data_IF_768996205984
#
_entry.id   IF_768996205984
#
_cell.length_a   1.000
_cell.length_b   1.000
_cell.length_c   1.000
_cell.angle_alpha   90.00
_cell.angle_beta   90.00
_cell.angle_gamma   90.00
#
_symmetry.space_group_name_H-M   'P 1'
#
loop_
_entity.id
_entity.type
_entity.pdbx_description
1 polymer ?
#
# COMPACT_ATOMS: atom_id res chain seq x y z
N UNK A 1 8.89 45.12 -6.09
CA UNK A 1 9.47 45.68 -7.50
C UNK A 1 7.84 46.19 -7.37
N UNK A 2 8.12 47.56 -8.08
CA UNK A 2 6.43 48.15 -8.01
C UNK A 2 5.93 48.63 -8.99
N UNK A 3 5.25 48.42 -9.94
CA UNK A 3 4.86 48.63 -11.62
C UNK A 3 5.50 50.19 -11.52
N UNK A 4 6.03 50.30 -12.80
CA UNK A 4 6.60 51.39 -13.51
C UNK A 4 5.63 52.08 -14.10
N UNK A 5 4.37 51.79 -14.72
CA UNK A 5 3.73 52.25 -15.36
C UNK A 5 2.23 51.87 -15.01
N UNK A 6 1.77 51.22 -14.19
CA UNK A 6 0.94 50.85 -13.31
C UNK A 6 -0.27 50.27 -14.56
N UNK A 7 -0.12 49.50 -15.52
CA UNK A 7 -1.06 49.10 -16.39
C UNK A 7 -1.31 47.38 -16.15
N UNK A 8 -0.79 47.00 -15.16
CA UNK A 8 -1.15 45.71 -14.53
C UNK A 8 -1.26 44.61 -15.22
N UNK A 9 0.42 44.81 -15.92
CA UNK A 9 0.80 43.81 -16.89
C UNK A 9 2.11 44.11 -16.63
N UNK A 10 2.86 42.81 -16.32
CA UNK A 10 4.24 42.65 -15.68
C UNK A 10 5.38 42.97 -17.09
N UNK A 11 6.11 43.60 -17.40
CA UNK A 11 6.75 43.90 -17.98
C UNK A 11 8.24 43.41 -17.97
N UNK A 12 9.16 42.73 -18.93
CA UNK A 12 10.40 42.17 -18.77
C UNK A 12 11.78 43.10 -18.17
N UNK A 13 11.75 44.40 -17.48
CA UNK A 13 11.98 45.67 -17.28
C UNK A 13 11.43 45.48 -15.64
N UNK A 14 10.12 45.04 -15.53
CA UNK A 14 9.78 45.62 -13.73
C UNK A 14 9.97 44.08 -13.27
N UNK A 15 10.43 42.98 -14.22
CA UNK A 15 10.93 41.72 -13.61
C UNK A 15 12.01 41.67 -13.04
N UNK A 16 12.59 40.98 -12.09
CA UNK A 16 13.59 41.14 -11.51
C UNK A 16 14.53 39.97 -12.15
N UNK A 17 15.88 39.50 -11.93
CA UNK A 17 16.12 38.21 -11.53
C UNK A 17 15.69 37.86 -10.73
N UNK A 18 15.04 36.61 -11.03
CA UNK A 18 14.65 35.58 -10.40
C UNK A 18 15.80 35.61 -8.63
N UNK A 19 14.85 35.06 -7.79
CA UNK A 19 15.02 35.32 -5.96
C UNK A 19 15.31 33.36 -6.06
N UNK A 20 14.80 33.16 -7.26
CA UNK A 20 14.98 31.34 -6.89
C UNK A 20 16.73 31.25 -7.30
N UNK A 21 17.51 31.15 -6.22
CA UNK A 21 18.78 30.24 -6.28
C UNK A 21 18.98 29.40 -7.74
N UNK A 22 17.96 28.36 -7.88
CA UNK A 22 18.37 27.30 -8.50
C UNK A 22 17.52 27.15 -9.69
N UNK A 23 17.24 28.84 -10.32
CA UNK A 23 16.74 29.23 -11.72
C UNK A 23 17.71 29.03 -12.62
N UNK A 24 17.79 28.13 -13.73
CA UNK A 24 19.07 27.50 -14.67
C UNK A 24 19.65 25.97 -14.32
N UNK A 25 19.36 25.87 -13.05
CA UNK A 25 20.29 24.59 -12.61
C UNK A 25 19.63 23.55 -13.41
N UNK A 26 20.28 22.32 -13.37
CA UNK A 26 19.20 21.45 -13.98
C UNK A 26 17.97 20.51 -12.82
N UNK A 27 16.91 20.07 -13.03
CA UNK A 27 16.54 19.77 -11.71
C UNK A 27 17.37 18.17 -11.38
N UNK A 28 17.43 18.30 -10.33
CA UNK A 28 18.02 16.80 -9.27
C UNK A 28 17.18 15.69 -9.64
N UNK A 29 16.06 15.97 -10.31
CA UNK A 29 14.92 14.66 -10.79
C UNK A 29 14.29 14.87 -12.00
N UNK A 30 14.58 13.86 -12.93
CA UNK A 30 14.19 14.07 -14.26
C UNK A 30 13.58 12.53 -14.47
N UNK A 31 12.31 12.68 -15.56
CA UNK A 31 12.37 11.52 -16.10
C UNK A 31 12.77 11.05 -17.19
N UNK A 32 13.06 9.87 -16.99
CA UNK A 32 13.65 8.73 -18.54
C UNK A 32 12.98 9.12 -19.78
N UNK A 33 13.27 9.70 -20.65
CA UNK A 33 12.79 9.85 -21.77
C UNK A 33 11.95 8.20 -22.77
N UNK A 34 12.81 7.10 -22.02
CA UNK A 34 12.26 5.96 -21.86
C UNK A 34 11.01 5.71 -21.08
N UNK A 35 10.45 6.22 -20.24
CA UNK A 35 9.51 6.24 -19.03
C UNK A 35 8.33 5.40 -19.70
N UNK A 36 7.94 4.06 -19.32
CA UNK A 36 6.77 3.76 -19.98
C UNK A 36 5.38 3.78 -18.66
N UNK A 37 4.33 4.07 -18.98
CA UNK A 37 3.11 3.85 -17.90
C UNK A 37 3.27 2.79 -17.16
N UNK A 38 2.79 2.21 -16.08
CA UNK A 38 2.30 1.54 -15.47
C UNK A 38 1.23 0.82 -15.45
N UNK A 39 0.82 -0.43 -15.59
CA UNK A 39 -0.59 -1.16 -15.85
C UNK A 39 -0.74 -2.52 -15.36
N UNK A 40 -2.14 -2.51 -15.55
CA UNK A 40 -2.28 -4.11 -15.06
C UNK A 40 -3.14 -5.14 -15.78
N UNK A 41 -2.58 -5.99 -15.55
CA UNK A 41 -3.46 -7.02 -16.39
C UNK A 41 -4.62 -7.91 -15.04
N UNK A 42 -5.51 -7.86 -15.46
CA UNK A 42 -6.40 -8.26 -14.51
C UNK A 42 -7.56 -9.48 -15.24
N UNK A 43 -7.55 -10.44 -14.07
CA UNK A 43 -8.38 -11.33 -14.84
C UNK A 43 -9.78 -11.87 -14.06
N UNK A 44 -10.78 -12.06 -13.67
CA UNK A 44 -11.86 -12.33 -12.62
C UNK A 44 -12.50 -13.31 -13.35
N UNK A 45 -13.17 -14.45 -12.75
CA UNK A 45 -14.02 -14.98 -13.08
C UNK A 45 -15.29 -15.18 -12.04
N UNK A 46 -16.26 -15.68 -12.35
CA UNK A 46 -17.58 -15.25 -11.41
C UNK A 46 -18.33 -15.87 -12.22
N UNK A 47 -19.06 -16.98 -10.63
CA UNK A 47 -20.24 -17.89 -11.14
C UNK A 47 -21.36 -17.11 -10.29
N UNK A 48 -22.51 -16.75 -10.43
CA UNK A 48 -24.02 -16.60 -9.51
C UNK A 48 -24.82 -17.92 -10.16
N UNK A 49 -25.16 -17.87 -9.30
CA UNK A 49 -26.70 -19.09 -9.15
C UNK A 49 -27.54 -18.70 -8.44
N UNK A 50 -29.39 -18.53 -8.99
CA UNK A 50 -29.86 -18.89 -7.93
C UNK A 50 -30.01 -20.65 -7.26
N UNK A 51 -29.78 -20.77 -5.81
CA UNK A 51 -29.72 -21.72 -5.46
C UNK A 51 -31.17 -22.69 -4.83
N UNK A 52 -31.72 -21.60 -4.54
CA UNK A 52 -33.20 -21.69 -4.21
C UNK A 52 -34.07 -19.99 -4.61
N UNK A 53 -35.50 -20.37 -4.51
CA UNK A 53 -36.02 -19.42 -4.58
C UNK A 53 -36.07 -18.18 -3.36
N UNK A 54 -35.87 -16.81 -3.88
CA UNK A 54 -35.17 -15.85 -3.68
C UNK A 54 -33.61 -15.94 -2.88
N UNK A 55 -32.95 -17.41 -3.28
CA UNK A 55 -31.24 -17.31 -2.51
C UNK A 55 -30.63 -17.36 -3.92
N UNK A 56 -29.85 -16.33 -3.74
CA UNK A 56 -28.37 -16.49 -4.74
C UNK A 56 -27.12 -16.41 -4.19
N UNK A 57 -26.39 -17.20 -4.71
CA UNK A 57 -24.92 -17.31 -4.40
C UNK A 57 -23.76 -16.98 -5.24
N UNK A 58 -22.76 -16.04 -5.32
CA UNK A 58 -22.04 -16.07 -6.22
C UNK A 58 -20.45 -16.57 -5.71
N UNK A 59 -19.88 -16.76 -6.75
CA UNK A 59 -18.19 -17.34 -6.18
C UNK A 59 -17.56 -16.46 -7.05
N UNK A 60 -16.80 -15.77 -6.69
CA UNK A 60 -15.19 -15.43 -7.70
C UNK A 60 -14.07 -15.29 -7.30
N UNK A 61 -13.14 -15.38 -8.63
CA UNK A 61 -11.74 -15.15 -8.30
C UNK A 61 -11.48 -14.07 -8.97
N UNK A 62 -10.31 -13.10 -8.33
CA UNK A 62 -9.74 -12.11 -8.84
C UNK A 62 -8.10 -12.44 -8.90
N UNK A 63 -7.43 -12.17 -10.46
CA UNK A 63 -6.29 -12.00 -10.17
C UNK A 63 -6.08 -10.50 -10.84
N UNK A 64 -4.99 -10.05 -10.19
CA UNK A 64 -4.50 -8.59 -10.56
C UNK A 64 -2.88 -8.85 -10.71
N UNK A 65 -2.15 -8.22 -11.85
CA UNK A 65 -1.09 -8.20 -11.98
C UNK A 65 -0.36 -6.87 -12.43
N UNK A 66 0.15 -5.96 -11.83
CA UNK A 66 1.00 -4.95 -11.83
C UNK A 66 2.21 -4.49 -12.92
N UNK A 67 2.56 -4.26 -13.53
CA UNK A 67 3.35 -4.14 -14.61
C UNK A 67 3.82 -2.61 -14.64
N UNK A 68 5.56 -2.83 -14.57
CA UNK A 68 5.83 -1.61 -15.24
C UNK A 68 5.97 -0.39 -14.27
N UNK A 69 6.14 -0.66 -12.87
CA UNK A 69 6.12 0.47 -11.90
C UNK A 69 6.89 1.08 -12.22
N UNK A 70 7.08 2.51 -11.77
CA UNK A 70 7.73 3.29 -12.10
C UNK A 70 9.00 3.55 -10.53
N UNK A 71 9.78 3.37 -10.73
CA UNK A 71 11.20 3.24 -9.99
C UNK A 71 12.04 4.35 -10.34
N UNK A 72 12.39 5.08 -9.13
CA UNK A 72 13.35 6.08 -8.91
C UNK A 72 14.85 5.78 -8.52
N UNK A 73 15.70 6.18 -9.37
CA UNK A 73 17.49 5.25 -9.54
C UNK A 73 18.22 6.94 -9.31
N UNK A 74 19.12 6.93 -8.00
CA UNK A 74 20.22 8.09 -7.53
C UNK A 74 20.94 7.40 -8.97
N UNK A 75 21.38 8.61 -9.99
CA UNK A 75 22.31 7.96 -10.87
C UNK A 75 23.96 8.19 -10.36
N UNK A 76 23.89 9.35 -8.93
CA UNK A 76 25.04 9.28 -8.37
C UNK A 76 25.63 8.19 -7.14
N UNK A 77 24.85 7.78 -7.05
CA UNK A 77 24.81 6.59 -6.15
C UNK A 77 24.99 5.33 -6.07
N UNK A 78 25.60 3.96 -5.82
CA UNK A 78 25.10 2.89 -6.27
C UNK A 78 25.79 1.82 -5.11
N UNK A 79 24.79 0.78 -4.68
CA UNK A 79 24.98 -0.27 -3.92
C UNK A 79 26.70 -0.24 -3.33
N UNK A 80 27.48 -0.03 -4.08
CA UNK A 80 28.94 -0.51 -3.82
C UNK A 80 29.01 0.44 -3.15
N UNK A 81 28.77 1.84 -2.89
CA UNK A 81 28.80 3.36 -2.30
C UNK A 81 28.53 3.14 -0.60
N UNK A 82 27.99 1.83 -0.15
CA UNK A 82 27.59 1.74 1.21
C UNK A 82 28.76 0.48 1.19
N UNK A 83 29.12 1.19 3.19
CA UNK A 83 29.86 0.11 3.69
C UNK A 83 28.13 -0.65 4.85
N UNK A 84 28.89 -1.70 4.68
CA UNK A 84 28.09 -2.26 5.89
C UNK A 84 28.53 -2.78 6.93
N UNK A 85 27.41 -3.04 8.31
CA UNK A 85 28.21 -3.26 9.51
C UNK A 85 27.14 -3.83 10.05
N UNK A 86 27.03 -4.54 11.19
CA UNK A 86 26.20 -5.16 12.04
C UNK A 86 26.01 -4.95 13.44
N UNK A 87 24.27 -4.81 13.58
CA UNK A 87 24.19 -4.51 15.01
C UNK A 87 23.42 -5.26 15.61
N UNK A 88 22.86 -5.65 16.66
CA UNK A 88 22.05 -6.31 17.29
C UNK A 88 20.19 -5.24 17.11
N UNK A 89 19.40 -6.51 16.93
CA UNK A 89 17.99 -5.99 17.02
C UNK A 89 17.61 -6.05 17.98
N UNK A 90 16.73 -4.63 18.10
CA UNK A 90 16.27 -4.31 19.70
C UNK A 90 15.37 -5.30 20.07
N UNK A 91 14.63 -5.95 19.22
CA UNK A 91 13.52 -6.97 19.06
C UNK A 91 13.96 -8.17 20.29
N UNK A 92 15.03 -8.99 19.63
CA UNK A 92 15.48 -10.09 19.43
C UNK A 92 17.09 -10.64 19.69
N UNK A 93 17.50 -9.66 19.83
CA UNK A 93 18.94 -9.81 19.82
C UNK A 93 19.87 -9.72 18.24
N UNK A 94 19.27 -10.40 17.71
CA UNK A 94 19.34 -11.14 16.44
C UNK A 94 20.18 -9.86 15.50
N UNK A 95 21.83 -10.44 15.05
CA UNK A 95 22.25 -9.35 13.75
C UNK A 95 21.27 -8.82 13.01
N UNK A 96 21.31 -7.47 12.70
CA UNK A 96 20.80 -6.75 11.95
C UNK A 96 22.20 -6.17 10.77
N UNK A 97 21.75 -6.71 9.99
CA UNK A 97 23.21 -5.17 8.23
C UNK A 97 22.43 -4.60 8.05
N UNK A 98 23.32 -3.43 8.60
CA UNK A 98 22.51 -2.32 8.32
C UNK A 98 23.65 -2.04 6.98
N UNK A 99 23.65 -0.76 6.05
CA UNK A 99 24.21 0.23 5.23
C UNK A 99 24.54 1.36 5.11
N UNK A 100 25.85 2.26 5.52
CA UNK A 100 26.05 3.25 5.72
C UNK A 100 26.46 3.78 4.19
N UNK A 101 26.06 4.68 3.66
CA UNK A 101 26.39 5.84 2.45
C UNK A 101 28.19 6.30 3.09
N UNK A 102 28.48 6.29 1.96
CA UNK A 102 29.91 6.49 1.79
C UNK A 102 29.93 8.06 2.45
N UNK A 103 30.74 9.07 2.95
CA UNK A 103 30.42 10.30 3.13
C UNK A 103 30.68 11.15 1.69
N UNK A 104 31.64 10.49 1.06
CA UNK A 104 32.04 11.04 -0.26
C UNK A 104 30.60 11.71 -1.32
N UNK A 105 29.90 10.71 -0.80
CA UNK A 105 28.23 10.31 -1.78
C UNK A 105 27.33 11.20 -1.02
N UNK A 106 27.44 11.91 0.28
CA UNK A 106 25.91 11.88 1.13
C UNK A 106 26.12 13.64 0.28
N UNK A 107 24.68 13.93 -0.36
CA UNK A 107 24.01 15.03 -0.54
C UNK A 107 23.96 14.50 -2.52
N UNK A 108 24.80 13.89 -2.46
CA UNK A 108 24.70 13.80 -4.02
C UNK A 108 23.48 13.28 -4.48
N UNK A 109 22.81 14.30 -5.31
CA UNK A 109 21.59 13.47 -5.82
C UNK A 109 21.43 14.03 -6.90
N UNK A 110 21.24 13.37 -8.06
CA UNK A 110 20.51 12.89 -9.75
C UNK A 110 19.49 11.73 -9.85
N UNK A 111 18.12 11.78 -9.47
CA UNK A 111 16.98 11.35 -9.28
C UNK A 111 16.97 10.80 -10.82
N UNK A 112 16.87 9.40 -11.62
CA UNK A 112 15.60 9.48 -12.30
C UNK A 112 14.80 8.80 -12.06
N UNK A 113 13.26 8.98 -12.82
CA UNK A 113 12.81 8.62 -12.22
C UNK A 113 12.05 7.80 -14.12
N UNK A 114 12.61 6.12 -13.69
CA UNK A 114 12.39 5.52 -14.81
C UNK A 114 11.49 4.10 -14.37
N UNK A 115 11.47 3.24 -15.53
CA UNK A 115 10.58 1.92 -15.39
C UNK A 115 11.38 0.76 -14.99
N UNK A 116 10.46 0.41 -13.86
CA UNK A 116 10.86 -0.98 -13.11
C UNK A 116 10.53 -2.17 -14.39
N UNK A 117 11.71 -2.36 -15.49
CA UNK A 117 11.37 -3.28 -16.49
C UNK A 117 11.32 -4.88 -16.14
N UNK A 118 12.28 -4.92 -15.21
CA UNK A 118 12.81 -6.20 -14.28
C UNK A 118 11.60 -6.92 -13.16
N UNK A 119 10.45 -7.43 -13.63
CA UNK A 119 9.71 -8.36 -12.72
C UNK A 119 10.39 -8.89 -11.42
N UNK A 120 11.49 -9.59 -11.51
CA UNK A 120 12.01 -9.60 -10.63
C UNK A 120 12.51 -9.32 -9.44
N UNK A 121 12.69 -7.45 -9.53
CA UNK A 121 12.32 -6.74 -8.77
C UNK A 121 11.52 -5.83 -8.31
N UNK A 122 10.59 -5.59 -9.58
CA UNK A 122 9.41 -4.99 -9.09
C UNK A 122 8.25 -5.17 -9.86
N UNK A 123 7.38 -6.36 -9.02
CA UNK A 123 6.34 -6.45 -9.25
C UNK A 123 4.82 -6.63 -8.23
N UNK A 124 3.64 -6.26 -7.84
CA UNK A 124 2.58 -6.76 -7.48
C UNK A 124 1.60 -7.67 -8.16
N UNK A 125 1.64 -8.80 -7.22
CA UNK A 125 0.40 -9.71 -7.43
C UNK A 125 -0.99 -9.71 -6.47
N UNK A 126 -2.07 -9.24 -6.95
CA UNK A 126 -3.10 -9.97 -5.97
C UNK A 126 -3.65 -11.08 -6.18
N UNK A 127 -4.58 -11.37 -5.34
CA UNK A 127 -5.01 -13.22 -5.84
C UNK A 127 -6.42 -12.64 -4.31
N UNK A 128 -7.56 -13.05 -4.91
CA UNK A 128 -9.14 -12.45 -4.62
C UNK A 128 -9.58 -13.71 -4.51
N UNK A 129 -10.33 -14.02 -3.34
CA UNK A 129 -11.43 -15.17 -3.39
C UNK A 129 -12.46 -14.33 -2.73
N UNK A 130 -13.81 -14.84 -3.94
CA UNK A 130 -15.29 -14.16 -2.61
C UNK A 130 -16.35 -15.81 -3.10
N UNK A 131 -17.02 -15.01 -1.51
CA UNK A 131 -18.26 -16.33 -1.91
C UNK A 131 -19.38 -15.43 -1.37
N UNK A 132 -20.13 -14.53 -1.86
CA UNK A 132 -21.19 -13.68 -2.14
C UNK A 132 -22.37 -14.24 -1.64
N UNK A 133 -23.79 -13.84 -0.98
CA UNK A 133 -25.04 -14.11 -1.26
C UNK A 133 -25.92 -12.88 -0.87
N UNK A 134 -27.33 -13.31 -1.45
CA UNK A 134 -28.30 -12.21 -1.13
C UNK A 134 -29.77 -13.54 -1.30
N UNK A 135 -29.99 -13.79 0.53
CA UNK A 135 -31.10 -14.15 0.30
C UNK A 135 -32.63 -13.31 0.92
N UNK A 136 -33.65 -13.21 0.08
CA UNK A 136 -34.89 -12.62 -0.06
C UNK A 136 -36.04 -13.77 0.09
N UNK A 137 -36.56 -13.66 1.28
CA UNK A 137 -37.45 -14.80 1.63
C UNK A 137 -38.89 -14.15 2.29
N UNK A 138 -40.06 -14.88 2.06
CA UNK A 138 -40.74 -14.05 3.26
C UNK A 138 -40.18 -13.33 4.21
N UNK A 139 -40.30 -12.20 5.05
CA UNK A 139 -40.16 -11.74 6.34
C UNK A 139 -38.64 -11.62 6.17
N UNK A 140 -37.99 -12.18 5.79
CA UNK A 140 -36.67 -12.16 5.79
C UNK A 140 -35.63 -11.53 4.42
N UNK A 141 -34.50 -10.54 4.97
CA UNK A 141 -34.24 -9.53 3.99
C UNK A 141 -32.63 -10.13 4.72
N UNK A 142 -31.85 -10.85 3.80
CA UNK A 142 -30.00 -11.35 4.45
C UNK A 142 -29.52 -10.88 3.09
N UNK A 143 -28.41 -10.62 3.39
CA UNK A 143 -27.12 -10.66 2.35
C UNK A 143 -25.69 -10.49 3.17
N UNK A 144 -24.73 -11.07 2.61
CA UNK A 144 -23.26 -11.14 3.30
C UNK A 144 -22.32 -11.88 1.92
N UNK A 145 -21.03 -11.95 2.98
CA UNK A 145 -20.22 -12.67 1.99
C UNK A 145 -18.88 -12.34 3.07
N UNK A 146 -18.01 -13.69 2.46
CA UNK A 146 -16.89 -14.07 2.62
C UNK A 146 -16.13 -13.56 1.68
N UNK A 147 -14.88 -12.75 1.72
CA UNK A 147 -13.48 -12.40 1.35
C UNK A 147 -12.22 -12.62 1.67
N UNK A 148 -11.21 -13.45 0.85
CA UNK A 148 -9.81 -13.53 1.20
C UNK A 148 -9.39 -13.04 -0.06
N UNK A 149 -8.10 -12.56 0.47
CA UNK A 149 -7.42 -11.78 -0.58
C UNK A 149 -6.01 -11.66 0.20
N UNK A 150 -5.15 -12.35 -1.10
CA UNK A 150 -3.37 -11.92 -0.79
C UNK A 150 -2.73 -11.01 -1.64
N UNK A 151 -1.77 -10.15 -1.36
CA UNK A 151 -1.07 -9.28 -1.79
C UNK A 151 0.11 -9.64 -1.83
N UNK A 152 1.21 -10.33 -2.66
CA UNK A 152 2.47 -10.47 -2.68
C UNK A 152 3.43 -8.92 -3.55
N UNK A 153 3.90 -7.87 -2.55
CA UNK A 153 4.80 -7.31 -3.64
C UNK A 153 6.19 -7.65 -3.29
N UNK A 154 7.14 -7.38 -4.61
CA UNK A 154 8.43 -7.45 -4.67
C UNK A 154 8.75 -6.04 -4.89
N UNK A 155 9.80 -5.35 -4.66
CA UNK A 155 9.90 -4.03 -4.50
C UNK A 155 11.40 -3.56 -4.01
N UNK A 156 12.59 -4.78 -4.31
CA UNK A 156 13.62 -4.35 -4.84
C UNK A 156 14.44 -3.68 -5.34
N UNK A 157 13.46 -3.15 -6.48
CA UNK A 157 14.30 -2.57 -7.54
C UNK A 157 14.23 -0.70 -6.96
N UNK A 158 15.69 -0.52 -6.12
CA UNK A 158 15.99 0.57 -5.31
C UNK A 158 17.46 0.07 -5.56
N UNK A 159 18.49 1.51 -4.94
CA UNK A 159 19.62 1.68 -4.91
C UNK A 159 20.15 1.81 -3.61
N UNK A 160 19.70 1.93 -2.70
CA UNK A 160 19.91 2.18 -1.23
C UNK A 160 19.43 0.27 -0.76
N UNK A 161 20.44 0.06 -0.28
CA UNK A 161 20.25 -1.95 0.06
C UNK A 161 19.84 -1.65 1.47
N UNK A 162 19.47 -0.40 2.47
CA UNK A 162 18.85 -0.90 3.31
C UNK A 162 17.26 -1.04 2.88
N UNK A 163 16.87 -0.65 1.55
CA UNK A 163 15.55 -1.19 1.32
C UNK A 163 15.24 -2.71 0.50
N UNK A 164 16.10 -3.45 0.65
CA UNK A 164 16.13 -4.23 0.46
C UNK A 164 15.93 -5.36 1.28
N UNK A 165 15.56 -5.19 2.29
CA UNK A 165 15.16 -6.27 3.66
C UNK A 165 13.84 -6.49 3.39
N UNK A 166 13.82 -7.88 3.53
CA UNK A 166 12.44 -7.97 3.15
C UNK A 166 11.81 -7.17 1.80
N UNK A 167 12.47 -6.74 0.72
CA UNK A 167 11.40 -6.04 -0.54
C UNK A 167 11.01 -7.05 -1.41
N UNK A 168 11.45 -8.17 -1.56
CA UNK A 168 10.72 -9.47 -1.76
C UNK A 168 10.15 -10.44 -1.05
N UNK A 169 8.54 -9.25 -1.04
CA UNK A 169 7.63 -10.74 -0.61
C UNK A 169 7.21 -12.02 -0.88
N UNK A 170 7.62 -12.78 -1.93
CA UNK A 170 7.21 -14.05 -2.60
C UNK A 170 8.22 -14.89 -2.14
N UNK A 171 9.08 -14.63 -1.39
CA UNK A 171 9.96 -15.36 -0.22
C UNK A 171 9.93 -15.77 1.23
N UNK A 172 8.30 -15.37 1.19
CA UNK A 172 7.60 -15.38 2.88
C UNK A 172 6.46 -16.11 2.45
N UNK A 173 5.92 -16.87 3.38
CA UNK A 173 4.44 -17.11 3.43
C UNK A 173 3.59 -16.05 3.71
N UNK A 174 3.10 -15.79 2.89
CA UNK A 174 2.09 -14.25 3.00
C UNK A 174 0.85 -15.31 2.83
N UNK A 175 0.02 -15.10 4.07
CA UNK A 175 -1.33 -15.79 4.05
C UNK A 175 -2.45 -15.20 3.20
N UNK A 176 -3.44 -15.99 3.13
CA UNK A 176 -4.64 -15.18 2.39
C UNK A 176 -5.59 -14.77 3.71
N UNK A 177 -5.65 -13.35 3.57
CA UNK A 177 -6.42 -12.73 4.69
C UNK A 177 -8.04 -12.99 4.33
N UNK A 178 -8.65 -13.23 5.28
CA UNK A 178 -10.28 -13.02 5.49
C UNK A 178 -10.92 -11.95 6.16
N UNK A 179 -12.28 -11.79 5.42
CA UNK A 179 -13.12 -10.52 5.77
C UNK A 179 -14.53 -11.51 5.58
N UNK A 180 -15.31 -11.28 6.92
CA UNK A 180 -16.77 -11.42 6.52
C UNK A 180 -17.76 -10.62 6.94
N UNK A 181 -18.38 -10.21 6.16
CA UNK A 181 -19.79 -9.50 6.33
C UNK A 181 -21.50 -9.91 6.30
N UNK A 182 -22.06 -9.90 6.94
CA UNK A 182 -23.39 -10.11 7.04
C UNK A 182 -24.27 -8.94 7.71
N UNK A 183 -25.26 -8.56 6.60
CA UNK A 183 -26.39 -8.11 7.17
C UNK A 183 -27.65 -8.08 6.78
N UNK A 184 -28.78 -7.82 7.46
CA UNK A 184 -30.01 -8.55 7.21
C UNK A 184 -31.02 -7.92 8.23
N UNK A 185 -32.45 -8.61 8.20
CA UNK A 185 -33.71 -7.73 8.43
C UNK A 185 -34.90 -9.24 8.88
N UNK A 186 -35.47 -9.16 9.95
CA UNK A 186 -36.23 -10.53 9.95
C UNK A 186 -37.84 -9.49 10.49
N UNK A 187 -38.88 -9.20 9.54
CA UNK A 187 -40.01 -8.46 9.66
C UNK A 187 -41.04 -9.38 10.40
N UNK A 188 -41.13 -9.23 11.66
CA UNK A 188 -42.18 -9.55 12.89
C UNK A 188 -43.06 -9.37 12.95
N UNK A 189 -44.33 -10.05 13.58
CA UNK A 189 -45.81 -9.54 13.71
C UNK A 189 -45.66 -8.14 14.44
N UNK A 190 -47.10 -7.86 13.79
CA UNK A 190 -47.30 -6.53 14.60
C UNK A 190 -46.14 -5.17 13.90
N UNK A 191 -46.29 -5.17 12.72
CA UNK A 191 -45.07 -4.11 11.95
C UNK A 191 -43.75 -3.76 12.70
N UNK A 192 -43.48 -4.84 13.21
CA UNK A 192 -41.96 -4.66 13.77
C UNK A 192 -40.68 -5.56 12.99
N UNK A 193 -39.66 -4.94 13.27
CA UNK A 193 -38.29 -5.70 12.48
C UNK A 193 -37.25 -5.63 13.36
N UNK A 194 -36.70 -6.78 13.37
CA UNK A 194 -35.19 -6.73 13.81
C UNK A 194 -34.20 -6.60 12.43
N UNK A 195 -33.13 -5.89 12.84
CA UNK A 195 -32.14 -5.70 12.15
C UNK A 195 -31.22 -6.21 12.68
N UNK A 196 -29.96 -7.30 11.39
CA UNK A 196 -28.44 -7.32 12.18
C UNK A 196 -27.61 -6.95 11.21
N UNK A 197 -26.10 -6.20 11.81
CA UNK A 197 -25.32 -6.19 10.80
C UNK A 197 -24.06 -6.74 11.77
N UNK A 198 -23.21 -7.34 10.74
CA UNK A 198 -21.96 -8.49 11.57
C UNK A 198 -20.95 -7.99 10.58
N UNK A 199 -19.56 -7.29 11.22
CA UNK A 199 -18.17 -7.53 10.36
C UNK A 199 -17.10 -8.24 11.29
N UNK A 200 -16.70 -8.75 10.40
CA UNK A 200 -14.97 -9.13 10.57
C UNK A 200 -14.53 -8.86 9.94
N UNK A 201 -13.10 -7.98 10.42
CA UNK A 201 -12.43 -7.61 9.69
C UNK A 201 -10.77 -8.67 9.99
N UNK A 202 -10.15 -8.88 9.06
CA UNK A 202 -8.74 -9.57 9.55
C UNK A 202 -7.76 -8.47 10.11
N UNK A 203 -7.04 -8.85 11.10
CA UNK A 203 -6.18 -7.98 11.49
C UNK A 203 -4.77 -7.30 10.88
N UNK A 204 -4.30 -6.33 10.42
CA UNK A 204 -3.37 -5.67 9.70
C UNK A 204 -2.00 -6.19 10.02
N UNK A 205 -1.03 -6.36 8.52
CA UNK A 205 0.07 -6.60 9.29
C UNK A 205 0.75 -6.15 10.27
N UNK A 206 1.69 -6.50 11.24
CA UNK A 206 2.41 -6.10 12.18
C UNK A 206 3.71 -5.47 11.17
N UNK A 207 4.48 -4.54 11.84
CA UNK A 207 5.62 -4.10 10.84
C UNK A 207 5.85 -3.55 12.27
N UNK A 208 7.22 -4.13 12.92
CA UNK A 208 8.11 -3.60 13.32
C UNK A 208 9.02 -2.69 13.05
N UNK A 209 8.97 -1.02 13.05
CA UNK A 209 10.20 -0.57 12.50
C UNK A 209 10.93 -0.18 12.98
N UNK A 210 12.34 -0.08 13.11
CA UNK A 210 13.71 0.12 13.78
C UNK A 210 14.46 1.54 13.11
N UNK A 211 14.17 2.24 13.95
CA UNK A 211 15.16 3.70 13.31
C UNK A 211 16.54 3.22 14.00
N UNK A 212 17.26 2.75 13.48
CA UNK A 212 18.54 2.49 13.82
C UNK A 212 19.26 3.93 14.29
N UNK A 213 19.54 4.17 15.59
CA UNK A 213 20.49 5.24 16.30
C UNK A 213 21.45 5.03 15.09
N UNK A 214 21.90 6.98 15.38
CA UNK A 214 23.21 7.69 14.57
C UNK A 214 23.88 7.00 15.12
N UNK A 215 24.20 7.33 16.28
CA UNK A 215 25.54 6.25 17.30
C UNK A 215 25.85 4.94 17.04
N UNK A 216 25.00 4.57 16.11
CA UNK A 216 25.58 2.75 16.08
C UNK A 216 26.33 2.85 14.63
N UNK A 217 26.22 3.64 13.91
CA UNK A 217 26.71 4.05 12.63
C UNK A 217 28.30 3.95 12.70
N UNK A 218 29.29 3.01 12.28
CA UNK A 218 30.76 3.65 12.24
C UNK A 218 31.02 5.04 11.06
N UNK A 219 32.15 5.51 12.18
CA UNK A 219 32.44 7.01 11.98
C UNK A 219 31.37 8.08 12.04
N UNK A 220 30.27 8.06 12.46
CA UNK A 220 28.86 8.37 13.03
C UNK A 220 28.32 9.27 11.89
N UNK A 221 27.00 9.40 11.90
CA UNK A 221 26.37 10.08 11.03
C UNK A 221 24.93 10.97 11.75
N UNK A 222 24.50 11.95 11.59
CA UNK A 222 23.24 12.89 12.52
C UNK A 222 21.86 12.33 11.57
N UNK A 223 21.86 11.39 10.82
CA UNK A 223 20.67 10.77 10.31
C UNK A 223 19.95 9.22 10.73
N UNK A 224 19.24 8.77 11.04
CA UNK A 224 18.62 7.12 10.99
C UNK A 224 18.41 7.03 10.06
N UNK A 225 18.57 5.06 9.72
CA UNK A 225 18.04 4.45 8.51
C UNK A 225 16.95 3.68 9.33
N UNK A 226 15.56 3.21 8.90
CA UNK A 226 14.45 3.05 9.21
C UNK A 226 14.69 1.52 8.65
N UNK A 227 14.39 0.47 9.29
CA UNK A 227 14.66 -0.90 9.09
C UNK A 227 13.52 -1.80 9.31
N UNK A 228 12.75 -2.15 8.62
CA UNK A 228 11.59 -3.37 9.51
C UNK A 228 12.45 -4.59 10.01
N UNK A 229 12.17 -5.12 11.25
CA UNK A 229 12.61 -6.11 12.30
C UNK A 229 12.03 -7.56 11.26
N UNK A 230 10.21 -7.34 11.39
CA UNK A 230 9.81 -8.50 11.42
C UNK A 230 9.39 -8.79 9.45
N UNK A 231 9.95 -10.03 9.34
CA UNK A 231 9.64 -10.43 7.89
C UNK A 231 7.58 -10.39 7.71
N UNK A 232 7.47 -10.00 6.32
CA UNK A 232 6.32 -9.86 5.97
C UNK A 232 5.53 -11.12 6.01
N UNK A 233 4.55 -11.10 6.55
CA UNK A 233 3.13 -12.70 6.52
C UNK A 233 3.42 -13.03 7.84
N UNK A 234 4.21 -12.81 8.46
CA UNK A 234 4.51 -13.13 10.05
C UNK A 234 3.23 -13.00 10.94
N UNK A 235 3.82 -11.47 11.47
CA UNK A 235 2.36 -10.92 12.69
C UNK A 235 1.59 -10.24 11.88
N UNK A 236 0.38 -10.74 12.70
CA UNK A 236 -1.06 -9.46 12.24
C UNK A 236 -1.83 -9.48 13.51
N UNK A 237 -1.85 -7.91 13.56
CA UNK A 237 -2.76 -7.43 14.49
C UNK A 237 -4.03 -8.51 14.87
N UNK A 238 -4.75 -7.99 16.28
CA UNK A 238 -5.95 -9.49 16.27
C UNK A 238 -7.43 -8.73 15.31
N UNK A 239 -8.31 -9.81 15.53
CA UNK A 239 -8.93 -9.41 14.30
C UNK A 239 -10.11 -8.48 14.91
N UNK A 240 -10.78 -7.77 14.28
CA UNK A 240 -11.81 -7.08 14.88
C UNK A 240 -12.93 -7.48 14.24
N UNK A 241 -14.31 -7.62 15.26
CA UNK A 241 -15.45 -7.79 15.13
C UNK A 241 -16.29 -6.65 15.38
N UNK A 242 -17.37 -6.77 14.72
CA UNK A 242 -18.68 -5.44 15.23
C UNK A 242 -19.90 -5.91 15.01
N UNK A 243 -21.22 -6.37 16.01
CA UNK A 243 -22.12 -6.44 15.69
C UNK A 243 -23.17 -5.88 16.03
N UNK A 244 -24.10 -5.12 15.27
CA UNK A 244 -24.89 -4.26 15.54
C UNK A 244 -26.84 -4.99 15.14
N UNK A 245 -26.87 -4.78 16.46
CA UNK A 245 -28.19 -5.20 16.59
C UNK A 245 -29.49 -3.92 16.95
N UNK A 246 -30.80 -4.08 15.86
CA UNK A 246 -31.44 -3.22 16.03
C UNK A 246 -33.12 -3.62 16.21
N UNK A 247 -33.85 -2.84 16.80
CA UNK A 247 -35.56 -3.46 16.43
C UNK A 247 -35.84 -1.94 16.01
N UNK A 248 -36.84 -1.97 15.38
CA UNK A 248 -37.64 -1.12 14.70
C UNK A 248 -39.27 -1.50 14.65
N UNK A 249 -39.80 -0.48 14.74
CA UNK A 249 -41.59 -0.61 14.69
C UNK A 249 -41.62 0.29 13.12
N UNK A 250 -41.94 -0.61 12.36
CA UNK A 250 -42.54 -0.03 10.99
C UNK A 250 -44.16 -0.04 10.92
N UNK A 251 -44.58 1.64 11.21
CA UNK A 251 -46.06 1.45 10.61
C UNK A 251 -46.49 0.76 9.55
N UNK A 252 -47.92 0.44 9.17
CA UNK A 252 -48.31 0.36 8.49
C UNK A 252 -49.11 0.92 7.21
N UNK A 253 -48.18 1.31 5.86
CA UNK A 253 -48.98 2.51 5.19
C UNK A 253 -50.16 1.94 4.98
N UNK A 254 -50.93 2.85 5.37
CA UNK A 254 -52.32 2.50 4.69
C UNK A 254 -52.92 3.58 3.88
#
# INVERSE_FOLDING_TARGET
MLPTNRDGIAQDNELGPSNNRTLGILPTRRADPSLERPYDIEYTLGITRQVLAGLSVTGAWYRRDTYHLEQQVNTLVTVSDYASFTTPSPLDGEPVTIYNLSRAKQGLVDLLDTTATDRSRARVNYNGLEISFTARMPRINLFGGWSADKLVAVACASYDPNTFRYCDQSQYDIPFRSDVKLAGSYSLVWGTQLGVAFSSYAGLPLAVNWAVPANLFPGGRTQSVTVNLLPPGREYLDRWNQLDLSFRKVPDVV
#
